data_IF_531059616443
#
_entry.id   IF_531059616443
#
_cell.length_a   1.000
_cell.length_b   1.000
_cell.length_c   1.000
_cell.angle_alpha   90.00
_cell.angle_beta   90.00
_cell.angle_gamma   90.00
#
_symmetry.space_group_name_H-M   'P 1'
#
loop_
_entity.id
_entity.type
_entity.pdbx_description
1 polymer ?
#
# COMPACT_ATOMS: atom_id res chain seq x y z
N UNK A 1 41.33 27.36 29.74
CA UNK A 1 40.16 27.92 29.31
C UNK A 1 39.51 26.83 28.30
N UNK A 2 37.32 26.62 29.13
CA UNK A 2 37.24 24.94 28.67
C UNK A 2 36.56 25.30 26.91
N UNK A 3 37.09 24.74 25.98
CA UNK A 3 36.43 24.30 24.68
C UNK A 3 35.69 23.64 24.39
N UNK A 4 34.64 23.98 23.48
CA UNK A 4 33.25 23.25 23.06
C UNK A 4 33.69 22.31 21.76
N UNK A 5 32.99 21.81 21.17
CA UNK A 5 33.02 21.29 19.85
C UNK A 5 31.78 20.13 19.81
N UNK A 6 30.75 20.47 18.84
CA UNK A 6 29.63 19.80 19.05
C UNK A 6 29.74 19.20 17.52
N UNK A 7 29.67 18.03 17.13
CA UNK A 7 29.70 17.00 15.93
C UNK A 7 28.89 16.10 16.03
N UNK A 8 28.44 15.98 14.70
CA UNK A 8 27.78 14.99 14.68
C UNK A 8 27.83 13.40 13.42
N UNK A 9 27.10 12.30 13.27
CA UNK A 9 27.59 11.42 12.43
C UNK A 9 26.73 10.14 12.69
N UNK A 10 26.80 9.31 11.74
CA UNK A 10 25.87 8.33 11.61
C UNK A 10 26.00 7.06 12.31
N UNK A 11 25.01 6.46 13.18
CA UNK A 11 25.03 5.40 14.35
C UNK A 11 25.97 4.68 13.94
N UNK A 12 26.94 4.23 14.33
CA UNK A 12 27.76 2.61 13.97
C UNK A 12 26.64 1.60 14.43
N UNK A 13 26.74 0.79 13.20
CA UNK A 13 24.96 -0.35 13.41
C UNK A 13 26.04 -1.93 13.96
N UNK A 14 27.15 -1.47 14.30
CA UNK A 14 27.96 -2.76 15.28
C UNK A 14 27.27 -2.92 17.01
N UNK A 15 26.59 -3.29 17.43
CA UNK A 15 26.15 -2.89 18.88
C UNK A 15 27.59 -3.24 19.45
N UNK A 16 28.27 -3.70 19.15
CA UNK A 16 29.77 -4.01 19.94
C UNK A 16 30.89 -2.66 19.68
N UNK A 17 30.59 -2.25 18.86
CA UNK A 17 31.43 -0.99 18.46
C UNK A 17 31.57 0.16 19.59
N UNK A 18 33.59 -0.04 20.13
CA UNK A 18 33.68 1.09 20.70
C UNK A 18 33.19 2.60 20.98
N UNK A 19 33.10 2.65 19.62
CA UNK A 19 32.71 4.12 19.21
C UNK A 19 31.13 4.28 18.45
N UNK A 20 30.22 4.96 18.98
CA UNK A 20 28.99 4.99 18.62
C UNK A 20 29.31 5.51 16.73
N UNK A 21 29.23 5.88 16.49
CA UNK A 21 29.56 6.75 15.19
C UNK A 21 30.23 6.23 14.03
N UNK A 22 29.87 5.82 13.00
CA UNK A 22 30.68 5.31 11.72
C UNK A 22 31.17 6.42 10.96
N UNK A 23 32.53 6.39 10.48
CA UNK A 23 32.86 7.78 9.49
C UNK A 23 32.61 8.94 10.18
N UNK A 24 32.92 9.89 8.96
CA UNK A 24 33.53 11.27 9.23
C UNK A 24 32.29 11.81 10.09
N UNK A 25 33.07 12.63 11.50
CA UNK A 25 32.43 13.38 11.80
C UNK A 25 31.74 14.89 11.68
N UNK A 26 30.85 15.32 11.36
CA UNK A 26 30.87 16.76 11.00
C UNK A 26 30.36 17.63 12.02
N UNK A 27 31.87 18.46 12.38
CA UNK A 27 31.70 19.67 13.06
C UNK A 27 30.65 20.69 12.87
N UNK A 28 29.55 21.39 13.74
CA UNK A 28 28.59 21.78 13.56
C UNK A 28 28.62 23.58 14.76
N UNK A 29 28.98 23.20 15.77
CA UNK A 29 29.41 24.62 16.40
C UNK A 29 30.73 24.01 17.63
N UNK A 30 31.29 25.07 17.90
CA UNK A 30 31.93 25.67 19.16
C UNK A 30 31.34 25.77 20.47
N UNK A 31 30.26 26.44 20.08
CA UNK A 31 29.51 27.52 21.50
C UNK A 31 29.07 25.60 22.54
N UNK A 32 28.89 26.65 23.86
CA UNK A 32 28.69 25.76 24.75
C UNK A 32 27.29 25.53 24.96
N UNK A 33 26.58 26.25 24.22
CA UNK A 33 25.28 26.07 24.31
C UNK A 33 24.76 25.48 22.25
N UNK A 34 24.22 25.38 21.48
CA UNK A 34 23.79 24.24 20.54
C UNK A 34 22.52 24.80 20.40
N UNK A 35 22.16 25.41 18.82
CA UNK A 35 21.30 25.45 17.95
C UNK A 35 21.67 25.00 16.82
N UNK A 36 20.96 24.10 16.33
CA UNK A 36 21.44 23.66 14.42
C UNK A 36 19.64 22.70 14.40
N UNK A 37 19.82 23.15 12.83
CA UNK A 37 18.68 22.74 12.09
C UNK A 37 18.77 21.33 11.61
N UNK A 38 18.58 20.48 11.48
CA UNK A 38 18.62 18.79 10.67
C UNK A 38 17.68 19.29 9.63
N UNK A 39 18.73 18.62 8.17
CA UNK A 39 17.74 19.10 6.64
C UNK A 39 17.44 18.00 6.39
N UNK A 40 17.44 16.81 7.09
CA UNK A 40 17.26 15.72 6.11
C UNK A 40 17.18 14.60 7.63
N UNK A 41 16.21 14.02 7.39
CA UNK A 41 15.28 13.06 8.35
C UNK A 41 16.82 11.54 8.15
N UNK A 42 16.74 10.80 9.97
CA UNK A 42 17.55 9.72 9.79
C UNK A 42 17.92 9.89 11.56
N UNK A 43 18.54 8.87 11.68
CA UNK A 43 18.66 8.74 12.98
C UNK A 43 20.76 9.20 13.09
N UNK A 44 20.72 9.89 14.17
CA UNK A 44 21.94 10.37 14.18
C UNK A 44 22.91 10.49 15.49
N UNK A 45 23.74 10.22 15.56
CA UNK A 45 24.88 10.54 17.00
C UNK A 45 25.29 11.67 17.10
N UNK A 46 24.85 12.80 17.87
CA UNK A 46 25.69 14.00 18.22
C UNK A 46 26.43 13.88 19.18
N UNK A 47 28.07 14.13 19.39
CA UNK A 47 29.25 14.12 20.01
C UNK A 47 29.25 15.98 20.73
N UNK A 48 28.86 15.60 21.69
CA UNK A 48 30.21 16.62 22.59
C UNK A 48 31.02 16.58 22.73
N UNK A 49 32.41 17.14 22.66
CA UNK A 49 33.76 17.35 22.89
C UNK A 49 34.19 18.10 24.41
N UNK A 50 34.14 18.35 25.03
CA UNK A 50 34.52 19.26 26.30
C UNK A 50 36.12 19.17 26.54
N UNK A 51 36.67 20.65 26.19
CA UNK A 51 38.51 20.00 26.58
C UNK A 51 38.70 21.75 27.32
N UNK A 52 39.26 21.42 28.64
CA UNK A 52 39.46 22.23 29.84
C UNK A 52 40.86 22.51 29.99
N UNK A 53 41.76 21.80 28.57
CA UNK A 53 43.23 21.66 28.63
C UNK A 53 44.32 20.82 29.18
N UNK A 54 43.51 20.07 30.37
CA UNK A 54 44.03 18.85 31.41
C UNK A 54 43.48 17.57 30.75
N UNK A 55 42.30 17.57 30.47
CA UNK A 55 41.28 16.36 30.03
C UNK A 55 40.69 16.78 29.18
N UNK A 56 39.63 15.93 28.28
CA UNK A 56 38.60 15.52 26.95
C UNK A 56 37.86 14.51 27.32
N UNK A 57 36.87 15.31 27.98
CA UNK A 57 35.25 14.50 28.15
C UNK A 57 34.67 14.26 26.53
N UNK A 58 33.78 13.42 26.58
CA UNK A 58 33.02 13.01 25.35
C UNK A 58 31.46 12.53 25.92
N UNK A 59 30.77 13.34 25.42
CA UNK A 59 29.00 13.05 25.47
C UNK A 59 28.44 12.91 24.26
N UNK A 60 27.87 11.53 24.05
CA UNK A 60 26.89 10.80 22.87
C UNK A 60 25.12 11.02 23.21
N UNK A 61 24.72 11.83 22.22
CA UNK A 61 23.52 11.78 22.25
C UNK A 61 23.03 11.20 21.23
N UNK A 62 21.99 10.28 21.16
CA UNK A 62 21.30 9.55 20.14
C UNK A 62 19.74 11.01 19.69
N UNK A 63 19.79 11.16 18.41
CA UNK A 63 19.13 12.34 17.88
C UNK A 63 17.91 11.20 16.62
N UNK A 64 17.01 10.93 16.53
CA UNK A 64 15.95 10.47 15.33
C UNK A 64 15.46 11.93 15.59
N UNK A 65 15.80 12.12 14.18
CA UNK A 65 15.06 13.59 12.76
C UNK A 65 14.07 12.81 12.06
N UNK A 66 12.60 13.17 12.43
CA UNK A 66 11.73 12.93 11.33
C UNK A 66 11.24 14.03 10.81
N UNK A 67 10.74 13.81 9.87
CA UNK A 67 9.98 14.38 8.64
C UNK A 67 8.71 15.26 9.02
N UNK A 68 8.65 14.70 10.30
CA UNK A 68 7.05 15.58 10.37
C UNK A 68 6.03 14.96 9.94
N UNK A 69 6.02 14.20 8.32
CA UNK A 69 5.62 13.41 8.03
C UNK A 69 5.35 11.97 8.12
N UNK A 70 5.57 11.36 9.10
CA UNK A 70 6.02 9.53 9.21
C UNK A 70 4.31 8.39 9.69
N UNK A 71 3.52 9.47 9.72
CA UNK A 71 2.63 8.59 10.37
C UNK A 71 1.15 9.33 9.75
N UNK A 72 0.33 8.13 9.01
CA UNK A 72 -1.05 9.08 8.41
C UNK A 72 -1.85 8.27 6.98
N UNK A 73 -2.77 8.98 6.47
CA UNK A 73 -3.77 8.15 5.52
C UNK A 73 -2.97 8.58 4.31
N UNK A 74 -3.00 7.55 3.68
CA UNK A 74 -2.79 8.25 2.06
C UNK A 74 -3.85 8.11 0.96
N UNK A 75 -4.38 8.83 -0.03
CA UNK A 75 -5.38 8.73 -1.14
C UNK A 75 -4.88 8.87 -2.00
N UNK A 76 -4.84 8.08 -2.72
CA UNK A 76 -4.54 8.44 -4.57
C UNK A 76 -6.00 8.92 -4.60
N UNK A 77 -6.12 9.80 -5.21
CA UNK A 77 -7.52 10.15 -5.94
C UNK A 77 -7.50 10.81 -7.13
N UNK A 78 -8.30 11.06 -8.28
CA UNK A 78 -8.17 11.44 -9.41
C UNK A 78 -9.25 12.65 -10.32
N UNK A 79 -8.96 13.69 -10.21
CA UNK A 79 -9.90 14.66 -10.81
C UNK A 79 -10.86 14.00 -12.34
N UNK A 80 -11.76 15.03 -12.88
CA UNK A 80 -12.75 14.92 -13.78
C UNK A 80 -11.80 14.84 -15.24
N UNK A 81 -10.27 15.52 -15.25
CA UNK A 81 -9.52 15.71 -15.98
C UNK A 81 -8.44 14.77 -16.38
N UNK A 82 -8.54 13.26 -15.39
CA UNK A 82 -7.72 12.64 -15.31
C UNK A 82 -6.19 13.02 -14.42
N UNK A 83 -6.40 14.31 -13.80
CA UNK A 83 -5.01 14.61 -12.75
C UNK A 83 -5.45 13.98 -11.85
N UNK A 84 -4.27 13.38 -11.19
CA UNK A 84 -4.09 12.86 -9.95
C UNK A 84 -3.15 13.24 -8.94
N UNK A 85 -3.90 13.30 -7.25
CA UNK A 85 -3.34 13.69 -6.46
C UNK A 85 -3.19 12.30 -5.30
N UNK A 86 -1.61 12.81 -4.70
CA UNK A 86 -1.50 12.06 -3.70
C UNK A 86 -2.15 12.46 -2.86
N UNK A 87 -3.09 12.69 -1.38
CA UNK A 87 -3.34 13.47 -0.50
C UNK A 87 -2.65 12.65 0.48
N UNK A 88 -2.08 13.47 1.88
CA UNK A 88 -1.66 12.74 2.59
C UNK A 88 -2.59 13.44 4.07
N UNK A 89 -3.23 12.95 4.65
CA UNK A 89 -4.00 13.29 5.98
C UNK A 89 -2.82 12.39 7.22
N UNK A 90 -2.39 13.10 7.83
CA UNK A 90 -1.27 13.76 8.94
C UNK A 90 -1.96 12.56 10.25
N UNK A 91 -1.22 12.07 10.89
CA UNK A 91 -1.77 11.31 12.30
C UNK A 91 -1.32 12.65 12.89
N UNK A 92 -1.99 13.77 13.57
CA UNK A 92 -0.86 14.62 14.55
C UNK A 92 -0.74 13.92 16.02
N UNK A 93 0.46 14.27 16.59
CA UNK A 93 0.34 13.69 18.11
C UNK A 93 -0.53 14.81 19.00
N UNK A 94 -0.64 14.63 19.88
CA UNK A 94 -1.67 15.82 20.74
C UNK A 94 -1.16 17.27 20.78
N UNK A 95 0.09 17.42 20.99
CA UNK A 95 1.07 18.83 20.83
C UNK A 95 1.03 19.24 19.57
N UNK A 96 1.27 18.76 18.54
CA UNK A 96 0.69 19.06 17.20
C UNK A 96 -0.36 19.32 17.00
N UNK A 97 -1.64 19.19 17.51
CA UNK A 97 -3.12 18.97 17.71
C UNK A 97 -3.51 20.42 18.32
N UNK A 98 -2.32 20.79 19.04
CA UNK A 98 -2.69 21.79 20.36
C UNK A 98 -2.09 23.15 19.52
N UNK A 99 -1.26 23.02 18.83
CA UNK A 99 -0.15 24.11 18.10
C UNK A 99 -1.17 24.38 16.83
N UNK A 100 -2.03 23.59 16.23
CA UNK A 100 -2.90 23.69 15.35
C UNK A 100 -1.80 23.59 14.14
N UNK A 101 -1.14 22.54 13.90
CA UNK A 101 -0.08 21.96 12.93
C UNK A 101 -1.39 20.98 11.80
N UNK A 102 -1.20 21.09 10.56
CA UNK A 102 -1.45 21.13 9.16
C UNK A 102 -1.70 19.77 9.43
N UNK A 103 -2.59 19.21 8.90
CA UNK A 103 -3.25 18.01 9.15
C UNK A 103 -3.42 17.33 7.61
N UNK A 104 -3.95 17.65 6.81
CA UNK A 104 -4.43 17.79 5.35
C UNK A 104 -3.26 18.43 4.39
N UNK A 105 -2.61 17.19 3.44
CA UNK A 105 -1.78 17.70 2.46
C UNK A 105 -2.47 17.35 0.96
N UNK A 106 -2.58 18.53 0.59
CA UNK A 106 -3.83 17.62 -0.40
C UNK A 106 -2.72 17.20 -1.94
N UNK A 107 -1.68 17.68 -1.91
CA UNK A 107 -0.58 17.34 -3.20
C UNK A 107 0.42 17.22 -2.65
N UNK A 108 0.95 16.24 -1.89
CA UNK A 108 2.57 15.84 -1.06
C UNK A 108 3.66 15.80 -1.99
N UNK A 109 2.72 15.20 -3.35
CA UNK A 109 4.41 15.07 -4.03
C UNK A 109 4.50 16.29 -4.61
N UNK A 110 3.64 16.60 -5.50
CA UNK A 110 3.29 18.26 -6.06
C UNK A 110 4.62 19.65 -5.02
N UNK A 111 4.03 19.09 -3.27
CA UNK A 111 4.56 20.20 -2.15
C UNK A 111 5.84 19.62 -2.15
N UNK A 112 6.42 18.18 -2.08
CA UNK A 112 7.64 18.35 -2.00
C UNK A 112 8.44 18.39 -3.35
N UNK A 113 7.65 17.90 -4.56
CA UNK A 113 8.90 17.72 -5.67
C UNK A 113 8.17 18.32 -6.40
N UNK A 114 8.58 19.51 -7.22
CA UNK A 114 7.82 20.59 -7.46
C UNK A 114 8.27 20.38 -8.90
N UNK A 115 7.25 20.67 -9.64
CA UNK A 115 7.26 19.96 -11.27
C UNK A 115 6.95 18.17 -11.46
N UNK A 116 7.00 17.48 -10.54
CA UNK A 116 6.44 16.32 -10.37
C UNK A 116 4.68 15.79 -10.64
N UNK A 117 4.03 15.58 -11.52
CA UNK A 117 2.89 15.52 -12.19
C UNK A 117 2.28 13.79 -12.11
N UNK A 118 1.33 13.63 -11.42
CA UNK A 118 0.78 12.21 -11.27
C UNK A 118 -0.80 12.46 -12.53
N UNK A 119 -0.67 12.02 -13.64
CA UNK A 119 -1.87 11.72 -14.26
C UNK A 119 -2.41 10.19 -14.38
N UNK A 120 -3.46 10.00 -14.38
CA UNK A 120 -4.17 8.68 -14.51
C UNK A 120 -3.71 7.58 -13.66
N UNK A 121 -2.84 8.29 -12.10
CA UNK A 121 -2.99 7.44 -11.14
C UNK A 121 -4.07 6.15 -11.07
N UNK A 122 -3.56 4.92 -10.33
CA UNK A 122 -4.48 3.56 -11.43
C UNK A 122 -3.70 3.28 -9.87
N UNK A 123 -2.76 2.82 -8.94
CA UNK A 123 -2.80 1.92 -7.74
C UNK A 123 -1.44 2.34 -6.88
N UNK A 124 -1.91 2.52 -5.95
CA UNK A 124 -0.39 3.28 -4.80
C UNK A 124 -0.17 1.90 -4.09
N UNK A 125 1.24 2.04 -3.66
CA UNK A 125 1.93 0.64 -3.14
C UNK A 125 2.95 1.08 -1.73
N UNK A 126 3.01 0.42 -0.64
CA UNK A 126 4.03 1.10 -0.13
C UNK A 126 5.18 -0.59 0.77
N UNK A 127 5.94 -0.63 -0.32
CA UNK A 127 7.09 -1.46 0.19
C UNK A 127 7.38 -1.29 1.75
N UNK A 128 7.19 -2.42 2.17
CA UNK A 128 7.87 -2.66 3.49
C UNK A 128 9.53 -2.62 3.66
N UNK A 129 9.75 -2.39 4.96
CA UNK A 129 11.65 -2.52 5.53
C UNK A 129 11.46 -3.95 4.88
N UNK A 130 12.64 -4.17 4.08
CA UNK A 130 13.20 -5.72 4.18
C UNK A 130 13.65 -5.83 5.23
N UNK A 131 13.79 -7.70 5.51
CA UNK A 131 15.04 -8.09 6.70
C UNK A 131 16.60 -7.20 6.52
N UNK A 132 17.02 -6.73 5.76
CA UNK A 132 18.45 -6.25 5.44
C UNK A 132 18.19 -4.79 5.77
N UNK A 133 16.91 -3.96 6.36
CA UNK A 133 16.86 -2.69 6.95
C UNK A 133 16.70 -1.47 5.83
N UNK A 134 17.15 -1.69 4.86
CA UNK A 134 17.50 -0.96 3.45
C UNK A 134 16.05 -0.69 2.53
N UNK A 135 15.52 0.51 2.61
CA UNK A 135 14.43 0.86 1.45
C UNK A 135 13.35 0.47 1.22
N UNK A 136 12.27 0.99 2.22
CA UNK A 136 11.13 1.40 1.87
C UNK A 136 10.68 2.17 0.63
N UNK A 137 10.04 1.82 -0.15
CA UNK A 137 9.64 2.43 -0.85
C UNK A 137 8.01 3.30 -0.88
N UNK A 138 7.47 4.24 -1.42
CA UNK A 138 6.31 4.63 -1.91
C UNK A 138 6.37 4.46 -3.16
N UNK A 139 5.10 3.83 -3.75
CA UNK A 139 5.38 3.83 -5.75
C UNK A 139 3.72 4.15 -6.03
N UNK A 140 3.77 4.59 -6.61
CA UNK A 140 2.42 5.14 -7.67
C UNK A 140 2.55 4.43 -8.88
N UNK A 141 1.33 3.85 -9.41
CA UNK A 141 1.22 3.70 -11.15
C UNK A 141 0.50 4.45 -11.71
N UNK A 142 0.87 4.88 -12.84
CA UNK A 142 -0.25 5.29 -13.94
C UNK A 142 -0.49 4.87 -15.26
N UNK A 143 -1.69 4.99 -15.85
CA UNK A 143 -1.94 4.91 -17.13
C UNK A 143 -1.85 5.57 -18.08
N UNK A 144 -1.13 7.05 -17.81
CA UNK A 144 -0.61 8.12 -18.02
C UNK A 144 -0.18 7.24 -19.75
N UNK A 145 0.21 8.35 -20.30
CA UNK A 145 0.76 7.79 -21.56
C UNK A 145 2.20 7.13 -22.12
N UNK A 146 3.27 7.66 -21.09
CA UNK A 146 4.09 7.13 -20.67
C UNK A 146 4.48 5.93 -19.89
N UNK A 147 3.06 5.15 -19.04
CA UNK A 147 2.86 4.07 -18.15
C UNK A 147 3.75 4.66 -17.16
N UNK A 148 3.52 5.93 -16.70
CA UNK A 148 4.85 6.28 -15.66
C UNK A 148 4.73 5.35 -14.11
N UNK A 149 5.57 5.32 -13.79
CA UNK A 149 5.89 4.95 -12.19
C UNK A 149 7.01 5.88 -11.33
N UNK A 150 6.55 6.20 -10.28
CA UNK A 150 6.76 7.36 -9.66
C UNK A 150 7.11 6.64 -8.26
N UNK A 151 8.42 6.55 -7.56
CA UNK A 151 9.15 5.89 -6.68
C UNK A 151 9.63 7.12 -5.82
N UNK A 152 9.07 7.41 -4.68
CA UNK A 152 9.57 8.08 -3.27
C UNK A 152 9.82 7.49 -2.02
N UNK A 153 10.42 8.06 -1.56
CA UNK A 153 11.04 8.09 0.21
C UNK A 153 9.44 7.87 0.69
N UNK A 154 9.37 6.77 1.47
CA UNK A 154 8.14 7.22 2.25
C UNK A 154 8.33 7.76 3.68
N UNK A 155 9.27 8.04 3.86
CA UNK A 155 9.58 9.05 5.23
C UNK A 155 9.29 10.36 5.17
N UNK A 156 9.55 11.08 4.01
CA UNK A 156 9.50 12.56 3.48
C UNK A 156 9.05 12.53 2.14
N UNK A 157 8.84 11.82 1.79
CA UNK A 157 8.47 11.93 -0.02
C UNK A 157 9.04 12.51 -0.97
N UNK A 158 10.43 12.67 -0.42
CA UNK A 158 11.57 12.73 -1.57
C UNK A 158 11.29 12.06 -2.89
N UNK A 159 11.18 12.40 -3.81
CA UNK A 159 11.36 12.05 -5.08
C UNK A 159 12.77 10.65 -5.29
N UNK A 160 12.92 9.62 -5.66
CA UNK A 160 13.99 8.50 -5.42
C UNK A 160 13.92 8.78 -7.42
N UNK A 161 12.83 7.56 -7.89
CA UNK A 161 12.71 7.61 -9.44
C UNK A 161 11.78 8.22 -10.20
N UNK A 162 11.43 8.57 -11.43
CA UNK A 162 10.25 8.76 -12.28
C UNK A 162 10.73 7.39 -13.51
N UNK A 163 10.13 6.24 -13.29
CA UNK A 163 10.23 5.46 -14.98
C UNK A 163 9.18 5.51 -15.75
N UNK A 164 9.24 5.27 -16.80
CA UNK A 164 8.42 5.28 -17.75
C UNK A 164 8.46 4.00 -18.68
N UNK A 165 7.55 3.09 -18.29
CA UNK A 165 7.40 2.13 -18.92
C UNK A 165 7.67 2.04 -20.51
N UNK A 166 6.69 3.32 -21.10
CA UNK A 166 6.73 3.12 -22.66
C UNK A 166 8.11 2.74 -22.99
N UNK A 167 8.92 3.56 -22.58
CA UNK A 167 10.67 3.73 -23.14
C UNK A 167 10.62 2.16 -23.08
N UNK A 168 10.91 2.22 -22.09
CA UNK A 168 11.55 0.21 -22.32
C UNK A 168 10.77 -0.81 -23.06
N UNK A 169 9.79 -0.40 -23.07
CA UNK A 169 8.02 -1.42 -23.84
C UNK A 169 7.50 -0.67 -24.42
N UNK A 170 7.29 -0.57 -25.77
CA UNK A 170 6.72 0.61 -26.53
C UNK A 170 4.99 0.01 -26.44
N UNK A 171 3.94 0.87 -25.88
CA UNK A 171 3.06 0.02 -26.23
C UNK A 171 2.56 0.04 -24.67
N UNK A 172 3.73 -0.39 -23.26
CA UNK A 172 3.39 -1.15 -22.03
C UNK A 172 2.84 -0.11 -21.44
N UNK A 173 1.68 -0.31 -19.99
CA UNK A 173 1.41 0.53 -19.19
C UNK A 173 1.76 -0.47 -18.19
N UNK A 174 2.18 -0.27 -16.94
CA UNK A 174 1.94 -1.62 -15.54
C UNK A 174 0.80 -0.83 -14.66
N UNK A 175 0.06 -1.65 -14.50
CA UNK A 175 -1.10 -0.88 -14.03
C UNK A 175 -1.04 -1.15 -12.46
N UNK A 176 -1.31 -2.47 -11.55
CA UNK A 176 -1.46 -2.77 -10.37
C UNK A 176 -0.58 -3.56 -9.72
N UNK A 177 0.03 -3.30 -8.86
CA UNK A 177 1.00 -4.01 -8.02
C UNK A 177 0.50 -5.14 -7.14
N UNK A 178 0.85 -6.16 -7.37
CA UNK A 178 0.63 -7.66 -6.71
C UNK A 178 1.29 -7.95 -5.48
N UNK A 179 1.57 -6.73 -4.78
CA UNK A 179 2.50 -6.74 -3.44
C UNK A 179 3.60 -7.96 -3.63
N UNK A 180 4.44 -7.99 -2.45
CA UNK A 180 5.65 -8.07 -1.91
C UNK A 180 5.78 -9.50 -1.97
N UNK A 181 7.05 -10.36 -1.72
CA UNK A 181 7.43 -11.41 -1.38
C UNK A 181 8.16 -11.40 -0.54
N UNK A 182 7.76 -12.15 0.71
CA UNK A 182 8.53 -12.28 2.20
C UNK A 182 10.41 -12.91 1.73
N UNK A 183 9.85 -14.06 0.86
CA UNK A 183 11.25 -14.79 1.13
C UNK A 183 12.03 -14.26 -0.06
N UNK A 184 12.13 -13.15 -0.38
CA UNK A 184 13.08 -13.10 -0.95
C UNK A 184 13.78 -11.37 -0.84
N UNK A 185 14.03 -10.95 0.45
CA UNK A 185 14.98 -9.53 0.88
C UNK A 185 13.69 -8.84 0.67
N UNK A 186 12.52 -8.99 0.08
CA UNK A 186 11.74 -7.87 -0.23
C UNK A 186 11.96 -6.87 -1.20
N UNK A 187 12.75 -7.56 -2.04
CA UNK A 187 13.45 -6.71 -3.28
C UNK A 187 12.08 -6.24 -4.54
N UNK A 188 11.34 -7.19 -4.57
CA UNK A 188 10.34 -7.31 -6.35
C UNK A 188 9.26 -7.00 -5.54
N UNK A 189 8.33 -6.46 -6.42
CA UNK A 189 6.97 -6.61 -6.63
C UNK A 189 6.48 -6.60 -7.95
N UNK A 190 5.22 -7.77 -8.12
CA UNK A 190 4.79 -7.94 -9.50
C UNK A 190 3.92 -7.14 -10.26
N UNK A 191 3.40 -6.51 -11.42
CA UNK A 191 2.50 -5.95 -11.66
C UNK A 191 1.84 -6.48 -13.11
N UNK A 192 0.56 -5.89 -13.39
CA UNK A 192 -0.04 -6.51 -14.62
C UNK A 192 0.23 -5.28 -15.85
N UNK A 193 0.72 -5.79 -17.17
CA UNK A 193 0.22 -4.77 -18.19
C UNK A 193 -0.32 -4.70 -18.97
N UNK A 194 -0.55 -3.37 -19.44
CA UNK A 194 -1.51 -3.44 -20.76
C UNK A 194 -1.69 -4.40 -21.72
N UNK A 195 -0.72 -5.35 -22.23
CA UNK A 195 -0.48 -6.37 -22.80
C UNK A 195 -0.96 -7.59 -22.18
N UNK A 196 -1.19 -7.65 -21.19
CA UNK A 196 -2.08 -8.92 -20.18
C UNK A 196 -0.05 -10.04 -20.30
N UNK A 197 0.77 -9.18 -20.24
CA UNK A 197 2.05 -9.57 -18.99
C UNK A 197 2.36 -9.39 -17.76
N UNK A 198 3.55 -9.85 -17.45
CA UNK A 198 3.43 -10.01 -16.19
C UNK A 198 5.14 -9.51 -15.75
N UNK A 199 5.08 -7.95 -15.07
CA UNK A 199 6.41 -7.49 -15.41
C UNK A 199 6.56 -7.55 -13.60
N UNK A 200 8.09 -7.65 -13.58
CA UNK A 200 8.46 -7.69 -12.31
C UNK A 200 9.35 -6.20 -12.00
N UNK A 201 8.53 -5.35 -10.83
CA UNK A 201 9.28 -3.77 -10.35
C UNK A 201 10.03 -4.42 -9.52
N UNK A 202 11.42 -3.97 -9.28
CA UNK A 202 12.54 -3.86 -8.75
C UNK A 202 12.78 -2.80 -7.86
N UNK A 203 12.71 -2.66 -6.61
CA UNK A 203 12.32 -1.71 -5.71
C UNK A 203 13.99 -1.25 -5.26
N UNK A 204 15.25 -1.85 -4.98
CA UNK A 204 16.43 -1.39 -4.99
C UNK A 204 16.92 -0.78 -6.24
N UNK A 205 16.57 -0.68 -7.68
CA UNK A 205 17.50 -0.15 -8.87
C UNK A 205 15.71 0.56 -9.20
N UNK A 206 14.79 0.71 -8.89
CA UNK A 206 13.37 0.80 -9.43
C UNK A 206 12.94 1.03 -10.89
N UNK A 207 13.63 -0.15 -11.39
CA UNK A 207 13.64 -0.56 -12.49
C UNK A 207 12.76 -1.61 -12.59
N UNK A 208 11.72 -1.41 -14.19
CA UNK A 208 10.79 -2.93 -14.35
C UNK A 208 11.66 -3.60 -15.26
N UNK A 209 11.36 -5.07 -15.22
CA UNK A 209 11.48 -6.02 -16.09
C UNK A 209 10.28 -7.00 -16.51
N UNK A 210 10.11 -7.15 -17.81
CA UNK A 210 9.19 -7.99 -18.37
C UNK A 210 9.63 -9.84 -17.86
N UNK A 211 8.56 -10.42 -17.46
CA UNK A 211 8.58 -12.03 -17.12
C UNK A 211 8.27 -12.51 -18.64
N UNK A 212 9.47 -12.95 -19.11
CA UNK A 212 9.44 -13.68 -20.65
C UNK A 212 8.28 -14.41 -20.86
N UNK A 213 8.80 -15.62 -19.81
CA UNK A 213 7.41 -16.59 -19.45
C UNK A 213 5.98 -16.37 -19.82
N UNK A 214 5.61 -15.20 -19.23
CA UNK A 214 4.03 -14.06 -18.68
C UNK A 214 3.64 -13.72 -20.61
N UNK A 215 4.71 -13.44 -21.61
CA UNK A 215 4.49 -12.92 -22.48
C UNK A 215 2.98 -12.96 -23.37
N UNK A 216 2.51 -13.93 -23.22
CA UNK A 216 1.57 -14.37 -24.18
C UNK A 216 0.12 -15.12 -22.90
N UNK A 217 0.47 -14.64 -22.01
CA UNK A 217 -0.46 -15.14 -20.62
C UNK A 217 -1.81 -14.06 -20.61
N UNK A 218 -2.00 -13.30 -20.99
CA UNK A 218 -3.06 -12.37 -21.65
C UNK A 218 -3.77 -11.87 -20.30
N UNK A 219 -3.07 -11.64 -18.99
CA UNK A 219 -3.71 -11.64 -17.79
C UNK A 219 -4.50 -10.14 -17.92
N UNK A 220 -5.38 -10.33 -17.07
CA UNK A 220 -6.22 -9.04 -16.98
C UNK A 220 -5.73 -8.54 -15.74
N UNK A 221 -6.11 -9.39 -14.54
CA UNK A 221 -5.96 -8.53 -13.14
C UNK A 221 -4.55 -9.01 -12.21
N UNK A 222 -4.38 -8.36 -11.25
CA UNK A 222 -3.27 -8.44 -10.54
C UNK A 222 -4.15 -8.57 -8.98
N UNK A 223 -4.04 -9.66 -8.38
CA UNK A 223 -4.20 -9.61 -6.74
C UNK A 223 -3.37 -9.49 -6.22
N UNK A 224 -3.24 -9.02 -4.88
CA UNK A 224 -2.29 -8.81 -3.38
C UNK A 224 -2.59 -9.87 -2.52
N UNK A 225 -2.35 -10.98 -1.80
CA UNK A 225 -2.91 -11.45 -0.57
C UNK A 225 -1.47 -11.58 0.42
N UNK A 226 -2.25 -10.99 1.57
CA UNK A 226 -1.34 -11.39 2.98
C UNK A 226 -1.67 -12.74 3.87
N UNK A 227 -0.36 -13.38 4.30
CA UNK A 227 -1.18 -14.40 5.28
C UNK A 227 0.03 -14.36 6.51
N UNK A 228 -0.59 -14.28 7.64
CA UNK A 228 0.73 -13.70 8.44
C UNK A 228 1.35 -12.72 8.05
N UNK A 229 3.12 -12.60 7.64
CA UNK A 229 3.59 -11.99 7.21
C UNK A 229 4.57 -12.31 6.31
N UNK A 230 3.44 -13.69 5.28
CA UNK A 230 3.68 -14.07 3.73
C UNK A 230 3.05 -13.02 2.92
N UNK A 231 3.99 -12.76 1.90
CA UNK A 231 2.70 -12.26 0.64
C UNK A 231 3.00 -13.09 -0.24
N UNK A 232 1.85 -13.00 -0.93
CA UNK A 232 1.17 -13.82 -2.45
C UNK A 232 0.53 -12.76 -3.43
N UNK A 233 1.13 -13.56 -4.63
CA UNK A 233 0.47 -12.35 -5.81
C UNK A 233 -0.06 -13.79 -6.21
N UNK A 234 -1.09 -13.08 -7.41
CA UNK A 234 -2.02 -13.83 -7.93
C UNK A 234 -2.07 -13.19 -9.62
N UNK A 235 -2.06 -13.85 -10.84
CA UNK A 235 -2.67 -12.77 -11.79
C UNK A 235 -3.70 -13.98 -12.30
N UNK A 236 -5.16 -12.91 -13.05
CA UNK A 236 -5.92 -14.13 -13.58
C UNK A 236 -6.17 -13.70 -14.59
N UNK A 237 -6.87 -14.45 -15.69
CA UNK A 237 -7.39 -14.56 -16.93
C UNK A 237 -8.75 -15.04 -17.20
N UNK A 238 -9.77 -15.19 -17.16
CA UNK A 238 -11.05 -15.62 -17.40
C UNK A 238 -10.79 -16.58 -16.23
N UNK A 239 -10.71 -17.91 -16.44
CA UNK A 239 -10.80 -19.11 -15.87
C UNK A 239 -9.81 -19.53 -14.99
N UNK A 240 -8.58 -18.61 -15.60
CA UNK A 240 -6.82 -19.23 -15.03
C UNK A 240 -6.19 -18.28 -13.88
N UNK A 241 -5.59 -19.18 -13.09
CA UNK A 241 -5.03 -18.30 -12.09
C UNK A 241 -3.32 -18.28 -12.25
N UNK A 242 -2.59 -17.77 -12.58
CA UNK A 242 -0.79 -17.97 -12.61
C UNK A 242 -0.47 -16.80 -10.87
N UNK A 243 0.23 -17.84 -10.42
CA UNK A 243 1.13 -17.80 -9.61
C UNK A 243 2.73 -18.01 -10.14
N UNK A 244 3.18 -16.77 -9.93
CA UNK A 244 4.77 -17.05 -10.44
C UNK A 244 5.77 -16.66 -9.33
N UNK A 245 6.78 -17.85 -10.00
CA UNK A 245 7.74 -17.72 -8.48
C UNK A 245 8.39 -16.25 -8.01
N UNK A 246 9.01 -15.90 -8.06
CA UNK A 246 10.31 -14.53 -7.32
C UNK A 246 11.60 -15.42 -8.04
N UNK A 247 12.09 -16.24 -7.70
CA UNK A 247 13.04 -17.52 -7.51
C UNK A 247 13.51 -17.38 -8.86
N UNK A 248 13.04 -17.42 -10.05
CA UNK A 248 12.62 -17.95 -11.10
C UNK A 248 11.76 -17.33 -12.16
N UNK A 249 12.53 -16.16 -13.02
CA UNK A 249 11.79 -15.46 -14.00
C UNK A 249 11.48 -16.14 -14.63
N UNK A 250 11.22 -17.38 -15.54
CA UNK A 250 11.31 -18.31 -15.49
C UNK A 250 9.85 -19.34 -15.54
N UNK A 251 9.29 -19.24 -14.70
CA UNK A 251 8.99 -20.48 -14.10
C UNK A 251 7.30 -19.72 -13.27
N UNK A 252 6.43 -19.68 -14.32
CA UNK A 252 4.77 -19.40 -14.06
C UNK A 252 4.34 -20.33 -13.66
N UNK A 253 4.08 -20.90 -12.19
CA UNK A 253 2.98 -21.66 -12.01
C UNK A 253 1.31 -21.51 -11.99
N UNK A 254 1.34 -22.24 -12.94
CA UNK A 254 -0.38 -22.40 -13.17
C UNK A 254 -1.03 -22.94 -11.80
N UNK A 255 -1.63 -22.20 -11.29
CA UNK A 255 -2.72 -22.84 -10.15
C UNK A 255 -3.79 -23.91 -11.23
N UNK A 256 -3.24 -25.54 -10.93
CA UNK A 256 -4.06 -26.43 -11.89
C UNK A 256 -5.77 -26.35 -11.24
N UNK A 257 -6.41 -25.71 -11.90
CA UNK A 257 -7.72 -25.65 -11.92
C UNK A 257 -8.36 -25.82 -13.00
N UNK A 258 -8.42 -26.69 -13.75
CA UNK A 258 -8.48 -27.35 -14.87
C UNK A 258 -10.16 -27.14 -14.47
N UNK A 259 -10.52 -27.35 -13.28
CA UNK A 259 -12.19 -26.99 -12.46
C UNK A 259 -12.64 -25.50 -12.86
N UNK A 260 -12.19 -24.77 -12.86
CA UNK A 260 -12.79 -23.41 -13.41
C UNK A 260 -13.14 -23.33 -14.94
N UNK A 261 -13.11 -24.15 -15.96
CA UNK A 261 -13.39 -24.21 -17.08
C UNK A 261 -14.89 -23.78 -17.09
N UNK A 262 -15.61 -23.90 -16.36
CA UNK A 262 -16.91 -23.58 -16.64
C UNK A 262 -17.62 -22.00 -15.86
N UNK A 263 -16.89 -21.24 -15.37
CA UNK A 263 -16.41 -19.85 -14.32
C UNK A 263 -15.37 -19.00 -15.09
N UNK A 264 -16.22 -17.90 -14.77
CA UNK A 264 -15.15 -16.13 -14.79
C UNK A 264 -15.03 -16.45 -13.81
N UNK A 265 -13.82 -15.96 -13.45
CA UNK A 265 -13.01 -15.54 -12.13
C UNK A 265 -13.18 -13.59 -12.37
N UNK A 266 -14.07 -13.57 -11.11
CA UNK A 266 -14.41 -12.19 -10.93
C UNK A 266 -13.24 -11.45 -9.83
N UNK A 267 -13.19 -12.10 -8.82
CA UNK A 267 -12.35 -11.29 -7.80
C UNK A 267 -11.91 -12.84 -6.87
N UNK A 268 -10.66 -12.25 -6.32
CA UNK A 268 -10.00 -13.06 -5.30
C UNK A 268 -10.03 -12.30 -3.89
N UNK A 269 -9.93 -13.56 -2.88
CA UNK A 269 -9.67 -13.06 -1.50
C UNK A 269 -8.86 -14.09 -0.84
N UNK A 270 -7.72 -13.49 -0.12
CA UNK A 270 -7.04 -14.40 1.06
C UNK A 270 -7.04 -14.01 2.27
N UNK A 271 -7.73 -15.66 2.93
CA UNK A 271 -7.58 -15.27 4.40
C UNK A 271 -6.92 -14.74 4.84
N UNK A 272 -6.74 -14.14 6.18
CA UNK A 272 -5.37 -13.48 6.61
C UNK A 272 -5.22 -14.43 7.84
N UNK A 273 -6.01 -15.26 8.33
CA UNK A 273 -5.91 -15.89 9.78
C UNK A 273 -6.33 -17.43 9.58
N UNK A 274 -5.52 -18.26 10.44
CA UNK A 274 -5.92 -19.57 10.67
C UNK A 274 -5.20 -20.50 8.94
N UNK A 275 -5.84 -21.09 8.76
CA UNK A 275 -5.67 -21.99 7.90
C UNK A 275 -5.40 -20.84 6.20
N UNK A 276 -4.31 -21.61 5.60
CA UNK A 276 -4.11 -20.59 4.37
C UNK A 276 -4.85 -21.04 3.27
N UNK A 277 -5.79 -20.11 2.90
CA UNK A 277 -6.79 -20.24 2.28
C UNK A 277 -6.88 -19.29 1.02
N UNK A 278 -7.09 -19.43 -0.07
CA UNK A 278 -7.41 -18.35 -1.10
C UNK A 278 -9.15 -19.34 -1.59
N UNK A 279 -9.59 -17.81 -2.05
CA UNK A 279 -11.01 -17.83 -1.96
C UNK A 279 -10.97 -17.34 -3.45
N UNK A 280 -11.61 -17.87 -4.44
CA UNK A 280 -11.63 -17.49 -5.58
C UNK A 280 -13.12 -17.15 -5.86
N UNK A 281 -13.59 -16.25 -6.53
CA UNK A 281 -14.50 -15.96 -6.29
C UNK A 281 -15.05 -15.63 -7.84
N UNK A 282 -16.17 -16.36 -8.70
CA UNK A 282 -16.37 -16.60 -9.65
C UNK A 282 -17.69 -16.11 -10.28
N UNK A 283 -18.02 -16.16 -11.86
CA UNK A 283 -19.51 -15.82 -12.05
C UNK A 283 -19.81 -17.39 -12.88
N UNK A 284 -20.50 -18.60 -12.53
CA UNK A 284 -20.91 -19.80 -13.14
C UNK A 284 -21.46 -19.24 -14.92
N UNK A 285 -20.78 -19.65 -16.32
CA UNK A 285 -21.16 -19.11 -17.53
C UNK A 285 -22.25 -19.61 -17.44
N UNK A 286 -23.15 -20.53 -17.04
CA UNK A 286 -24.74 -21.51 -17.64
C UNK A 286 -25.58 -20.34 -17.18
N UNK A 287 -25.57 -19.47 -15.96
CA UNK A 287 -26.50 -19.08 -15.23
C UNK A 287 -26.10 -17.76 -14.40
N UNK A 288 -24.77 -17.46 -14.79
CA UNK A 288 -24.19 -16.19 -13.90
C UNK A 288 -24.08 -16.11 -13.00
N UNK A 289 -24.28 -16.85 -11.93
CA UNK A 289 -24.42 -16.84 -10.45
C UNK A 289 -22.99 -16.65 -10.23
N UNK A 290 -23.18 -16.17 -8.77
CA UNK A 290 -21.40 -15.97 -8.34
C UNK A 290 -21.04 -17.43 -7.40
N UNK A 291 -20.10 -17.97 -7.62
CA UNK A 291 -19.78 -18.73 -6.95
C UNK A 291 -18.39 -18.95 -6.13
N UNK A 292 -18.25 -19.30 -5.05
CA UNK A 292 -17.28 -19.39 -4.45
C UNK A 292 -16.33 -20.86 -4.64
N UNK A 293 -14.55 -20.54 -4.89
CA UNK A 293 -13.84 -21.51 -4.75
C UNK A 293 -13.01 -21.54 -3.71
N UNK A 294 -12.72 -22.68 -3.02
CA UNK A 294 -11.26 -22.54 -2.20
C UNK A 294 -10.45 -23.53 -2.50
N UNK A 295 -9.23 -22.90 -2.63
CA UNK A 295 -7.92 -23.62 -2.81
C UNK A 295 -7.38 -24.05 -1.66
N UNK A 296 -6.69 -24.82 -1.51
CA UNK A 296 -5.82 -25.74 -0.51
C UNK A 296 -4.57 -24.74 -0.29
N UNK A 297 -3.86 -24.62 0.83
CA UNK A 297 -2.85 -24.59 1.07
C UNK A 297 -1.48 -23.82 -0.11
N UNK A 298 -1.18 -24.75 -0.68
CA UNK A 298 -1.13 -24.76 -1.71
C UNK A 298 -1.15 -24.17 -3.04
N UNK A 299 -2.29 -24.22 -2.90
CA UNK A 299 -2.64 -23.07 -4.32
C UNK A 299 -2.54 -24.05 -5.14
N UNK A 300 -3.06 -25.11 -5.68
CA UNK A 300 -2.61 -25.96 -6.72
C UNK A 300 -3.64 -26.97 -7.07
N UNK A 301 -4.64 -27.09 -6.17
CA UNK A 301 -5.50 -27.91 -5.72
C UNK A 301 -7.05 -27.23 -5.27
N UNK A 302 -8.32 -27.58 -5.73
CA UNK A 302 -9.24 -27.12 -4.74
C UNK A 302 -9.24 -28.00 -3.49
N UNK A 303 -9.39 -27.40 -2.56
CA UNK A 303 -10.03 -28.14 -1.54
C UNK A 303 -11.15 -28.05 -0.95
N UNK A 304 -11.86 -27.33 -1.68
CA UNK A 304 -13.78 -27.55 -1.41
C UNK A 304 -14.38 -26.33 -2.40
N UNK A 305 -15.63 -26.24 -3.14
CA UNK A 305 -16.51 -25.35 -3.93
C UNK A 305 -17.32 -25.71 -2.97
N UNK A 306 -17.73 -24.33 -2.96
CA UNK A 306 -19.56 -23.77 -2.19
C UNK A 306 -20.15 -23.28 -3.24
N UNK A 307 -21.05 -23.67 -3.58
CA UNK A 307 -22.25 -23.56 -5.03
C UNK A 307 -23.49 -22.52 -3.88
N UNK A 308 -23.32 -21.37 -3.77
CA UNK A 308 -24.83 -21.10 -2.84
C UNK A 308 -25.78 -20.74 -4.40
N UNK A 309 -26.44 -21.88 -5.00
CA UNK A 309 -27.41 -22.08 -5.51
C UNK A 309 -28.43 -21.42 -4.99
N UNK A 310 -29.17 -19.59 -5.43
CA UNK A 310 -29.53 -18.72 -5.17
C UNK A 310 -31.12 -18.55 -5.68
N UNK A 311 -31.87 -18.36 -4.73
CA UNK A 311 -32.73 -17.47 -4.56
C UNK A 311 -32.74 -15.93 -4.60
N UNK A 312 -31.61 -15.69 -3.92
CA UNK A 312 -30.93 -14.02 -3.95
C UNK A 312 -29.66 -14.04 -4.44
N UNK A 313 -29.79 -13.02 -5.30
CA UNK A 313 -28.40 -12.82 -5.93
C UNK A 313 -27.02 -12.32 -4.89
N UNK A 314 -26.12 -13.10 -4.58
CA UNK A 314 -24.80 -12.66 -3.82
C UNK A 314 -24.82 -10.78 -3.83
N UNK A 315 -24.55 -10.13 -2.60
CA UNK A 315 -24.20 -8.81 -2.57
C UNK A 315 -22.77 -8.36 -2.79
N UNK A 316 -21.93 -9.07 -4.08
CA UNK A 316 -20.53 -8.76 -4.63
C UNK A 316 -20.48 -8.94 -6.00
N UNK A 317 -19.85 -8.22 -6.90
CA UNK A 317 -19.18 -8.50 -8.36
C UNK A 317 -17.35 -7.97 -8.51
N UNK A 318 -17.60 -8.01 -9.55
CA UNK A 318 -15.97 -7.80 -10.64
C UNK A 318 -15.82 -6.28 -9.89
N UNK A 319 -16.68 -5.22 -9.45
CA UNK A 319 -16.05 -4.00 -9.04
C UNK A 319 -15.78 -3.81 -7.25
N UNK A 320 -16.29 -4.94 -6.95
CA UNK A 320 -16.50 -5.00 -5.54
C UNK A 320 -14.70 -5.03 -4.79
N UNK A 321 -14.25 -3.84 -4.14
CA UNK A 321 -13.00 -3.64 -3.41
C UNK A 321 -13.07 -4.53 -2.34
N UNK A 322 -12.11 -5.37 -1.26
CA UNK A 322 -12.09 -6.30 -0.70
C UNK A 322 -10.97 -6.05 0.30
N UNK A 323 -11.84 -6.09 1.80
CA UNK A 323 -10.16 -5.60 2.29
C UNK A 323 -10.36 -6.92 3.49
N UNK A 324 -9.52 -7.41 4.19
CA UNK A 324 -9.20 -8.98 4.58
C UNK A 324 -8.66 -8.07 5.95
N UNK A 325 -9.21 -8.37 6.78
CA UNK A 325 -8.64 -8.33 8.55
C UNK A 325 -7.90 -9.66 9.23
N UNK A 326 -6.91 -9.18 9.94
CA UNK A 326 -5.69 -10.30 10.90
C UNK A 326 -6.38 -10.78 12.24
N UNK A 327 -6.73 -9.74 12.95
CA UNK A 327 -7.14 -9.94 14.43
C UNK A 327 -8.68 -10.75 14.29
N UNK A 328 -9.57 -10.32 13.06
CA UNK A 328 -11.13 -10.84 13.80
C UNK A 328 -11.15 -12.36 12.28
N UNK A 329 -10.53 -12.31 11.21
CA UNK A 329 -10.70 -13.18 10.64
C UNK A 329 -11.87 -12.97 9.44
N UNK A 330 -12.00 -11.70 9.65
CA UNK A 330 -12.83 -11.32 8.20
C UNK A 330 -12.94 -10.40 7.20
N UNK A 331 -14.04 -10.47 6.13
CA UNK A 331 -13.57 -9.28 5.17
C UNK A 331 -14.78 -8.37 5.39
N UNK A 332 -14.07 -7.11 4.64
CA UNK A 332 -15.49 -6.20 4.25
C UNK A 332 -15.22 -5.74 3.17
N UNK A 333 -16.13 -5.81 2.14
CA UNK A 333 -15.99 -5.17 0.85
C UNK A 333 -17.82 -4.95 0.53
N UNK A 334 -17.57 -3.66 -0.38
CA UNK A 334 -18.56 -3.00 -0.93
C UNK A 334 -18.94 -3.14 -2.39
N UNK A 335 -20.60 -3.80 -1.87
CA UNK A 335 -21.54 -3.71 -3.39
C UNK A 335 -22.41 -2.81 -2.95
N UNK A 336 -23.30 -2.29 -4.28
CA UNK A 336 -24.22 -1.43 -4.39
C UNK A 336 -24.39 -0.39 -3.51
N UNK A 337 -23.19 0.58 -3.14
CA UNK A 337 -22.98 1.57 -2.42
C UNK A 337 -22.72 1.47 -1.15
N UNK A 338 -22.80 -0.02 -0.40
CA UNK A 338 -22.81 -0.31 0.91
C UNK A 338 -21.82 -1.09 1.00
N UNK A 339 -21.27 -1.27 2.29
CA UNK A 339 -20.44 -2.31 2.71
C UNK A 339 -20.63 -3.41 3.40
N UNK A 340 -20.37 -4.60 2.56
CA UNK A 340 -20.71 -5.75 3.75
C UNK A 340 -19.10 -6.60 4.57
N UNK A 341 -20.06 -7.10 5.51
CA UNK A 341 -19.12 -8.43 6.17
C UNK A 341 -19.21 -9.35 5.91
N UNK A 342 -18.12 -10.23 6.15
CA UNK A 342 -17.88 -12.01 5.86
C UNK A 342 -17.19 -12.42 6.64
N UNK A 343 -16.99 -13.57 7.91
CA UNK A 343 -16.52 -13.89 8.71
C UNK A 343 -15.92 -15.55 8.25
N UNK A 344 -16.53 -15.77 7.00
CA UNK A 344 -15.83 -16.93 6.15
C UNK A 344 -16.64 -17.98 6.16
N UNK A 345 -17.32 -18.01 7.73
CA UNK A 345 -17.78 -19.37 7.99
C UNK A 345 -19.57 -19.48 7.79
N UNK A 346 -19.84 -18.02 8.06
CA UNK A 346 -21.51 -17.74 7.27
C UNK A 346 -21.23 -18.00 6.06
N UNK A 347 -22.81 -17.98 5.15
CA UNK A 347 -22.84 -17.54 3.88
C UNK A 347 -22.60 -16.37 3.92
N UNK A 348 -22.10 -16.11 2.55
CA UNK A 348 -22.23 -14.69 1.88
C UNK A 348 -23.02 -14.27 2.02
N UNK A 349 -22.66 -12.65 2.57
CA UNK A 349 -23.82 -11.84 2.25
C UNK A 349 -24.89 -11.47 0.96
N UNK A 350 -26.46 -11.83 0.73
CA UNK A 350 -27.01 -10.90 -0.82
C UNK A 350 -27.11 -9.81 -0.25
N UNK A 351 -28.29 -9.52 -1.57
CA UNK A 351 -28.31 -8.18 -1.97
C UNK A 351 -29.34 -7.45 -0.73
N UNK A 352 -30.26 -8.43 0.45
CA UNK A 352 -31.04 -8.78 1.05
C UNK A 352 -31.25 -8.21 2.08
N UNK A 353 -29.49 -8.97 2.84
CA UNK A 353 -28.57 -8.74 3.72
C UNK A 353 -28.01 -7.62 4.28
N UNK A 354 -28.20 -7.08 6.04
CA UNK A 354 -28.29 -6.34 6.10
C UNK A 354 -26.59 -6.00 6.08
N UNK A 355 -26.58 -4.33 5.14
CA UNK A 355 -25.01 -4.07 5.39
C UNK A 355 -24.26 -3.79 6.49
N UNK A 356 -23.15 -3.82 6.70
CA UNK A 356 -22.09 -3.29 7.99
C UNK A 356 -22.30 -1.62 8.23
N UNK A 357 -22.43 -1.28 6.70
CA UNK A 357 -22.11 0.21 6.57
C UNK A 357 -22.72 0.60 5.37
N UNK A 358 -23.14 1.81 5.84
CA UNK A 358 -24.35 2.70 4.37
C UNK A 358 -23.76 3.86 4.63
N UNK A 359 -22.69 4.31 3.65
CA UNK A 359 -22.30 6.03 3.59
C UNK A 359 -23.42 6.93 3.55
N UNK A 360 -23.18 8.09 4.17
CA UNK A 360 -24.35 9.19 3.82
C UNK A 360 -24.75 9.48 1.96
N UNK A 361 -26.14 10.04 2.54
CA UNK A 361 -26.50 9.69 1.66
C UNK A 361 -26.02 10.79 -0.16
N UNK A 362 -26.01 10.71 -1.32
CA UNK A 362 -25.05 11.00 -2.50
C UNK A 362 -23.86 10.33 -2.39
N UNK A 363 -23.49 9.90 -1.38
CA UNK A 363 -21.61 9.26 -1.65
C UNK A 363 -21.95 8.22 -2.53
N UNK A 364 -20.98 7.36 -3.90
CA UNK A 364 -20.42 6.86 -3.88
C UNK A 364 -19.35 5.95 -3.32
N UNK A 365 -19.45 4.48 -2.56
CA UNK A 365 -18.37 4.08 -2.44
C UNK A 365 -17.18 3.66 -3.80
N UNK A 366 -15.49 4.21 -3.74
CA UNK A 366 -15.21 4.05 -4.69
C UNK A 366 -13.92 2.83 -4.39
N UNK A 367 -13.50 3.66 -2.95
CA UNK A 367 -12.19 2.71 -2.19
C UNK A 367 -12.45 2.24 -1.12
N UNK A 368 -11.76 0.66 -0.69
CA UNK A 368 -11.56 0.46 0.78
C UNK A 368 -10.37 0.73 1.51
N UNK A 369 -10.06 1.32 2.52
CA UNK A 369 -8.74 1.01 3.10
C UNK A 369 -9.20 0.15 4.79
N UNK A 370 -7.48 0.34 5.82
CA UNK A 370 -7.72 0.09 6.75
C UNK A 370 -6.39 0.67 7.42
N UNK A 371 -6.85 0.46 8.83
CA UNK A 371 -5.52 1.30 9.26
C UNK A 371 -4.69 0.09 9.70
N UNK A 372 -3.10 0.39 9.90
CA UNK A 372 -2.22 -0.96 10.32
C UNK A 372 -2.70 -1.58 11.32
N UNK A 373 -3.14 -0.80 12.70
CA UNK A 373 -3.50 -1.89 13.77
C UNK A 373 -5.09 -2.43 13.73
N UNK A 374 -5.45 -2.37 12.49
CA UNK A 374 -7.18 -2.82 12.69
C UNK A 374 -7.74 -2.55 13.10
N UNK A 375 -7.99 -1.39 13.56
CA UNK A 375 -9.15 -1.17 14.19
C UNK A 375 -10.14 -0.30 13.25
N UNK A 376 -10.16 0.59 12.59
CA UNK A 376 -10.43 1.09 11.40
C UNK A 376 -10.39 0.89 10.31
N UNK A 377 -11.61 0.71 9.82
CA UNK A 377 -12.05 0.58 8.05
C UNK A 377 -11.97 2.87 7.57
N UNK A 378 -11.14 2.37 6.33
CA UNK A 378 -11.34 4.01 5.62
C UNK A 378 -12.36 3.17 4.48
N UNK A 379 -13.37 4.60 4.18
CA UNK A 379 -14.40 4.22 3.14
C UNK A 379 -13.82 5.63 2.58
N UNK A 380 -13.43 5.68 1.55
CA UNK A 380 -13.52 6.22 0.35
C UNK A 380 -14.49 6.71 -0.68
N UNK A 381 -15.27 8.16 -0.53
CA UNK A 381 -16.31 8.26 -1.61
C UNK A 381 -16.19 9.14 -2.41
N UNK A 382 -17.56 8.82 -2.94
CA UNK A 382 -17.60 10.43 -4.45
C UNK A 382 -18.96 10.63 -4.23
N UNK A 383 -18.80 12.08 -4.74
CA UNK A 383 -20.05 12.53 -4.27
C UNK A 383 -20.39 13.61 -5.76
N UNK A 384 -20.76 12.80 -6.85
CA UNK A 384 -20.90 13.72 -8.04
C UNK A 384 -22.00 15.18 -8.04
N UNK A 385 -22.53 15.34 -6.85
CA UNK A 385 -23.53 16.65 -6.77
C UNK A 385 -22.85 17.67 -6.02
N UNK A 386 -21.64 17.39 -5.33
CA UNK A 386 -21.02 18.57 -4.39
C UNK A 386 -20.22 19.21 -5.28
N UNK A 387 -20.29 20.54 -4.76
CA UNK A 387 -19.26 21.80 -5.39
C UNK A 387 -18.03 21.50 -4.72
N UNK A 388 -16.89 22.00 -5.48
CA UNK A 388 -15.38 21.72 -5.50
C UNK A 388 -15.13 20.68 -5.50
N UNK A 389 -14.05 19.94 -4.64
CA UNK A 389 -13.41 18.85 -4.66
C UNK A 389 -14.74 17.44 -4.39
N UNK A 390 -15.31 16.76 -4.84
CA UNK A 390 -16.21 15.70 -4.64
C UNK A 390 -15.93 13.84 -4.05
N UNK A 391 -14.78 14.16 -3.64
CA UNK A 391 -14.48 12.96 -2.71
C UNK A 391 -14.30 13.50 -1.31
N UNK A 392 -14.60 11.86 -0.74
CA UNK A 392 -14.55 12.22 1.03
C UNK A 392 -14.00 11.03 1.49
N UNK A 393 -13.31 11.17 2.75
CA UNK A 393 -13.00 9.96 3.78
C UNK A 393 -13.66 9.69 4.82
N UNK A 394 -14.11 8.36 5.22
CA UNK A 394 -14.93 8.17 6.12
C UNK A 394 -14.28 7.12 6.78
N UNK A 395 -13.76 7.39 8.26
CA UNK A 395 -13.17 6.18 9.15
C UNK A 395 -14.19 5.52 10.16
N UNK A 396 -14.22 4.12 10.10
CA UNK A 396 -15.20 3.61 11.00
C UNK A 396 -14.58 2.63 11.35
N UNK A 397 -14.84 2.57 13.50
CA UNK A 397 -14.34 1.30 13.78
C UNK A 397 -14.88 0.13 13.98
N UNK A 398 -14.13 -0.98 13.26
CA UNK A 398 -14.23 -2.31 12.98
C UNK A 398 -15.14 -3.36 13.55
N UNK A 399 -14.88 -3.09 15.53
CA UNK A 399 -15.86 -3.73 15.98
C UNK A 399 -17.20 -3.02 16.41
N UNK A 400 -17.59 -1.60 16.47
CA UNK A 400 -18.69 -0.86 16.71
C UNK A 400 -19.45 -0.92 15.56
N UNK A 401 -18.40 -0.83 14.05
CA UNK A 401 -19.20 -0.33 12.73
C UNK A 401 -19.85 1.27 12.84
N UNK A 402 -19.62 1.88 13.91
CA UNK A 402 -19.76 3.21 14.15
C UNK A 402 -18.55 4.18 13.25
N UNK A 403 -19.34 5.41 12.96
CA UNK A 403 -18.81 6.45 12.34
C UNK A 403 -17.69 7.25 13.36
N UNK A 404 -16.43 7.04 12.92
CA UNK A 404 -15.70 7.46 14.09
C UNK A 404 -15.10 9.22 13.61
N UNK A 405 -14.54 9.24 12.45
CA UNK A 405 -14.24 10.87 11.85
C UNK A 405 -14.67 10.27 10.30
N UNK A 406 -15.12 11.94 9.71
CA UNK A 406 -14.86 12.34 8.41
C UNK A 406 -14.01 13.23 7.86
N UNK A 407 -14.04 13.31 6.80
CA UNK A 407 -13.42 14.37 6.17
C UNK A 407 -14.03 14.52 4.97
N UNK A 408 -15.15 15.11 4.33
CA UNK A 408 -15.85 15.67 3.64
C UNK A 408 -15.12 16.27 2.48
N UNK A 409 -15.25 16.46 1.28
CA UNK A 409 -14.70 17.47 -0.11
C UNK A 409 -13.24 17.70 0.21
N UNK A 410 -11.84 16.89 0.39
CA UNK A 410 -11.15 17.28 0.89
C UNK A 410 -9.97 16.67 -0.29
N UNK A 411 -10.84 15.36 -1.07
CA UNK A 411 -10.28 14.59 -2.42
C UNK A 411 -11.08 15.05 -3.61
N UNK A 412 -10.59 14.42 -4.77
CA UNK A 412 -11.20 14.51 -6.17
C UNK A 412 -11.68 12.72 -5.77
N UNK A 413 -11.60 12.28 -6.89
CA UNK A 413 -12.15 10.57 -6.81
C UNK A 413 -11.21 9.95 -6.06
N UNK A 414 -11.49 9.41 -4.94
CA UNK A 414 -10.05 8.59 -4.68
C UNK A 414 -10.56 7.07 -5.23
N UNK A 415 -8.82 6.73 -5.44
CA UNK A 415 -8.94 4.98 -6.30
C UNK A 415 -8.21 4.64 -5.67
N UNK A 416 -7.50 4.86 -4.39
CA UNK A 416 -7.09 3.76 -3.03
C UNK A 416 -6.48 4.36 -1.94
N UNK A 417 -7.01 3.77 -1.29
CA UNK A 417 -6.38 4.62 0.48
C UNK A 417 -5.28 3.31 1.03
N UNK A 418 -4.02 3.59 1.53
CA UNK A 418 -3.41 3.20 2.36
C UNK A 418 -2.81 4.14 3.08
N UNK A 419 -2.95 2.83 4.79
CA UNK A 419 -2.44 3.82 5.92
C UNK A 419 -0.51 3.44 5.93
N UNK A 420 0.37 4.96 6.07
CA UNK A 420 1.52 4.72 6.34
C UNK A 420 1.57 4.67 7.38
N UNK A 421 2.47 3.92 7.52
CA UNK A 421 2.87 4.14 9.21
C UNK A 421 4.42 4.77 9.62
N UNK A 422 4.76 4.30 10.63
CA UNK A 422 5.89 5.33 11.14
C UNK A 422 7.13 4.34 10.76
N UNK A 423 7.76 4.59 10.55
CA UNK A 423 9.38 3.47 9.33
C UNK A 423 10.71 4.09 10.15
#
# INVERSE_FOLDING_TARGET
>A
TVKYEWAYGTPNPSSSAVYPIKGDLKVISTDPNIRYTFTRVGNYIMRLKIDNGESIVFKFYTLNVNSGLDEGILILNTDDQDHSLLTFIKTRTPEEEEEGAQEIYEDIVGMINPGIEITKGVDLYIANKNSEGNYPDLVVSSADDKGSIISMDPRNFELKKVLKVEELYPGVKCLNFAGFSSSASGRYTMMNGTDGAIYRYDLLTNDVALRTDSRNLGVEKAYYGTFDDDHYHFFYKESVIYAPSYAKIDSTSVASGSSLTDYKIVNMVFKRRGVRELWVITRRKSDNNIVLHKMSSTFTQYAKRLDYAETEPMAMDENSVMITTRRSAQMYYNYDNKVYRWDYASRIPTINSKPAITPPAGEEITTLGRSYDENYLYVGTYNPARSGKKGSLYIYDFATQNLVKSYEGIVDKPVKILYKYRM
#
